data_IF_834382657361
#
_entry.id   IF_834382657361
#
_cell.length_a   1.000
_cell.length_b   1.000
_cell.length_c   1.000
_cell.angle_alpha   90.00
_cell.angle_beta   90.00
_cell.angle_gamma   90.00
#
_symmetry.space_group_name_H-M   'P 1'
#
loop_
_entity.id
_entity.type
_entity.pdbx_description
1 polymer ?
#
# COMPACT_ATOMS: atom_id res chain seq x y z
N UNK A 1 -0.05 -19.38 -6.09
CA UNK A 1 0.24 -17.32 -5.95
C UNK A 1 0.70 -17.27 -4.79
N UNK A 2 1.71 -16.27 -4.35
CA UNK A 2 1.88 -16.10 -3.06
C UNK A 2 0.51 -14.85 -2.12
N UNK A 3 0.06 -15.31 -1.21
CA UNK A 3 -0.32 -14.56 -0.25
C UNK A 3 -0.38 -12.99 -0.31
N UNK A 4 -0.87 -12.17 -1.01
CA UNK A 4 -0.91 -10.63 -0.55
C UNK A 4 -0.75 -10.36 0.67
N UNK A 5 -0.38 -9.54 0.92
CA UNK A 5 0.46 -8.86 2.31
C UNK A 5 -1.16 -8.50 3.30
N UNK A 6 -1.53 -8.09 2.81
CA UNK A 6 -2.99 -7.63 3.15
C UNK A 6 -3.83 -8.69 3.73
N UNK A 7 -4.11 -9.56 2.63
CA UNK A 7 -4.64 -11.23 2.75
C UNK A 7 -3.90 -11.88 4.25
N UNK A 8 -2.47 -11.89 4.11
CA UNK A 8 -2.03 -12.46 5.22
C UNK A 8 -2.24 -11.18 7.06
N UNK A 9 -1.76 -10.72 6.74
CA UNK A 9 -2.18 -9.28 7.92
C UNK A 9 -3.22 -9.77 8.17
N UNK A 10 -4.80 -9.80 7.54
CA UNK A 10 -5.57 -10.17 7.79
C UNK A 10 -6.26 -11.57 8.39
N UNK A 11 -5.48 -12.45 8.14
CA UNK A 11 -5.87 -13.99 8.22
C UNK A 11 -4.73 -13.79 9.65
N UNK A 12 -3.87 -13.05 9.88
CA UNK A 12 -3.05 -13.26 11.42
C UNK A 12 -3.50 -12.63 12.66
N UNK A 13 -4.56 -11.04 11.93
CA UNK A 13 -5.04 -10.62 13.09
C UNK A 13 -6.29 -11.54 13.26
N UNK A 14 -7.10 -11.89 12.43
CA UNK A 14 -8.67 -12.76 12.60
C UNK A 14 -8.06 -14.16 13.12
N UNK A 15 -6.93 -14.27 12.91
CA UNK A 15 -6.35 -16.08 12.98
C UNK A 15 -6.78 -16.52 14.32
N UNK A 16 -7.91 -17.42 14.06
CA UNK A 16 -7.87 -17.56 15.80
C UNK A 16 -7.15 -19.04 16.13
N UNK A 17 -6.62 -19.20 17.58
CA UNK A 17 -5.97 -20.90 17.92
C UNK A 17 -6.91 -22.19 17.54
N UNK A 18 -8.02 -21.87 16.48
CA UNK A 18 -9.06 -22.64 16.56
C UNK A 18 -8.18 -23.58 15.41
N UNK A 19 -7.26 -22.74 14.51
CA UNK A 19 -6.51 -24.02 13.45
C UNK A 19 -4.86 -24.65 14.49
N UNK A 20 -5.04 -24.21 15.30
CA UNK A 20 -4.06 -25.28 16.17
C UNK A 20 -4.30 -26.60 16.10
N UNK A 21 -5.72 -26.87 16.39
CA UNK A 21 -6.31 -28.03 16.58
C UNK A 21 -6.07 -29.51 15.38
N UNK A 22 -6.47 -29.11 14.43
CA UNK A 22 -5.79 -29.89 13.62
C UNK A 22 -4.30 -30.20 12.67
N UNK A 23 -3.39 -29.65 13.89
CA UNK A 23 -2.35 -30.38 13.47
C UNK A 23 -1.38 -31.15 14.70
N UNK A 24 -1.96 -31.60 15.56
CA UNK A 24 -1.47 -32.50 16.48
C UNK A 24 -1.09 -33.56 16.75
N UNK A 25 -1.73 -34.19 15.18
CA UNK A 25 -0.91 -35.74 15.56
C UNK A 25 0.87 -36.11 15.44
N UNK A 26 1.64 -34.78 16.00
CA UNK A 26 2.93 -35.25 15.78
C UNK A 26 3.32 -34.06 16.72
N UNK A 27 3.22 -32.64 16.82
CA UNK A 27 3.85 -32.00 17.35
C UNK A 27 3.24 -31.18 18.80
N UNK A 28 3.76 -30.64 19.64
CA UNK A 28 3.08 -30.26 20.84
C UNK A 28 2.33 -29.16 20.59
N UNK A 29 1.09 -28.94 20.85
CA UNK A 29 0.55 -27.81 21.26
C UNK A 29 1.37 -26.29 20.93
N UNK A 30 2.13 -26.16 21.77
CA UNK A 30 3.33 -24.93 22.61
C UNK A 30 4.17 -24.40 21.64
N UNK A 31 4.56 -25.42 20.56
CA UNK A 31 5.24 -25.63 19.47
C UNK A 31 4.85 -24.61 18.77
N UNK A 32 3.41 -25.29 18.63
CA UNK A 32 2.67 -24.44 16.97
C UNK A 32 2.26 -22.82 17.55
N UNK A 33 1.70 -22.91 19.12
CA UNK A 33 2.01 -21.33 19.27
C UNK A 33 2.79 -20.52 19.03
N UNK A 34 4.02 -21.21 19.31
CA UNK A 34 5.43 -20.48 19.27
C UNK A 34 5.58 -20.18 18.07
N UNK A 35 5.39 -21.02 17.16
CA UNK A 35 5.86 -20.98 15.71
C UNK A 35 4.59 -19.50 15.05
N UNK A 36 3.05 -19.81 15.50
CA UNK A 36 1.95 -19.01 15.30
C UNK A 36 2.89 -17.42 15.36
N UNK A 37 3.76 -17.24 16.87
CA UNK A 37 3.96 -15.90 17.29
C UNK A 37 5.32 -15.62 16.27
N UNK A 38 6.06 -16.57 15.91
CA UNK A 38 7.33 -16.17 15.00
C UNK A 38 6.82 -16.08 13.46
N UNK A 39 5.27 -16.04 13.04
CA UNK A 39 5.02 -16.06 12.00
C UNK A 39 4.31 -14.02 12.48
N UNK A 40 3.66 -13.99 13.36
CA UNK A 40 3.16 -12.97 13.22
C UNK A 40 4.41 -11.25 13.11
N UNK A 41 5.55 -12.02 14.03
CA UNK A 41 7.29 -11.31 13.97
C UNK A 41 7.39 -11.42 12.54
N UNK A 42 7.49 -12.54 11.36
CA UNK A 42 7.85 -12.04 10.10
C UNK A 42 6.84 -11.40 9.39
N UNK A 43 5.58 -11.47 9.86
CA UNK A 43 4.67 -10.44 9.45
C UNK A 43 4.58 -9.32 9.57
N UNK A 44 4.58 -8.57 10.94
CA UNK A 44 5.60 -7.36 11.35
C UNK A 44 6.53 -6.40 10.59
N UNK A 45 7.71 -7.60 10.44
CA UNK A 45 8.93 -7.25 9.83
C UNK A 45 8.68 -6.57 8.29
N UNK A 46 7.70 -7.50 7.74
CA UNK A 46 7.22 -7.53 6.33
C UNK A 46 6.66 -6.09 5.80
N UNK A 47 5.18 -6.18 6.92
CA UNK A 47 4.87 -5.11 6.87
C UNK A 47 5.92 -2.92 6.95
N UNK A 48 6.79 -3.81 8.05
CA UNK A 48 7.67 -2.69 8.02
C UNK A 48 8.56 -2.28 6.87
N UNK A 49 8.86 -3.29 6.36
CA UNK A 49 9.89 -3.33 5.68
C UNK A 49 8.80 -2.24 4.10
N UNK A 50 7.69 -3.00 3.74
CA UNK A 50 6.48 -1.89 3.12
C UNK A 50 6.82 -0.39 3.52
N UNK A 51 6.49 0.02 5.11
CA UNK A 51 6.55 1.47 5.35
C UNK A 51 7.40 1.83 5.07
N UNK A 52 8.65 1.53 5.38
CA UNK A 52 10.14 1.93 4.79
C UNK A 52 9.84 2.69 3.50
N UNK A 53 9.57 1.66 2.09
CA UNK A 53 9.60 1.95 1.10
C UNK A 53 8.37 3.19 1.08
N UNK A 54 7.28 3.38 1.80
CA UNK A 54 6.16 3.93 1.44
C UNK A 54 6.92 5.57 2.18
N UNK A 55 7.61 5.28 2.98
CA UNK A 55 8.09 6.77 3.33
C UNK A 55 9.16 7.45 2.76
N UNK A 56 9.96 6.53 1.78
CA UNK A 56 10.88 6.98 0.94
C UNK A 56 10.62 7.46 0.11
N UNK A 57 9.42 7.11 -0.71
CA UNK A 57 8.99 7.33 -1.80
C UNK A 57 7.97 8.80 -2.06
N UNK A 58 7.10 8.57 -0.46
CA UNK A 58 6.84 10.34 0.13
C UNK A 58 7.50 10.94 0.33
N UNK A 59 8.94 11.03 0.89
CA UNK A 59 9.58 11.49 1.14
C UNK A 59 9.95 12.21 -0.09
N UNK A 60 10.56 11.70 -1.20
CA UNK A 60 11.07 11.84 -2.14
C UNK A 60 9.83 12.70 -3.48
N UNK A 61 8.44 12.45 -3.46
CA UNK A 61 7.32 13.27 -4.04
C UNK A 61 7.66 14.52 -3.44
N UNK A 62 7.51 14.38 -2.06
CA UNK A 62 7.47 15.67 -1.31
C UNK A 62 8.56 16.99 -1.61
N UNK A 63 9.74 15.99 -1.46
CA UNK A 63 10.92 17.15 -2.09
C UNK A 63 10.82 17.75 -3.44
N UNK A 64 10.68 16.22 -4.31
CA UNK A 64 9.92 17.30 -5.62
C UNK A 64 8.82 18.11 -5.92
N UNK A 65 7.43 18.00 -5.16
CA UNK A 65 6.75 18.88 -5.05
C UNK A 65 7.28 20.51 -4.50
N UNK A 66 8.47 20.53 -3.47
CA UNK A 66 8.60 21.51 -2.98
C UNK A 66 9.58 22.43 -4.27
N UNK A 67 10.88 21.09 -4.76
CA UNK A 67 11.33 22.32 -5.68
C UNK A 67 10.27 22.40 -7.37
N UNK A 68 9.01 21.88 -7.11
CA UNK A 68 8.41 22.63 -8.61
C UNK A 68 7.82 23.53 -8.24
N UNK A 69 7.11 23.73 -6.87
CA UNK A 69 6.42 24.55 -6.26
C UNK A 69 7.54 26.05 -5.63
N UNK A 70 8.50 25.89 -5.75
CA UNK A 70 9.58 27.00 -5.40
C UNK A 70 10.41 27.56 -6.80
N UNK A 71 10.09 26.53 -8.15
CA UNK A 71 10.45 26.83 -9.33
C UNK A 71 9.32 28.05 -10.02
N UNK A 72 7.79 27.28 -9.79
CA UNK A 72 7.07 28.19 -10.19
C UNK A 72 6.93 29.45 -9.91
N UNK A 73 7.06 29.98 -8.52
CA UNK A 73 6.99 30.76 -7.53
C UNK A 73 8.49 31.58 -8.33
N UNK A 74 9.61 31.33 -8.11
CA UNK A 74 10.50 31.73 -9.04
C UNK A 74 10.32 32.17 -10.55
N UNK A 75 9.47 31.87 -11.22
CA UNK A 75 9.19 31.81 -12.34
C UNK A 75 8.13 33.20 -12.37
N UNK A 76 7.39 32.92 -11.38
CA UNK A 76 5.95 34.05 -11.46
C UNK A 76 6.88 35.34 -11.35
N UNK A 77 7.96 35.57 -10.36
CA UNK A 77 8.83 36.58 -10.25
C UNK A 77 9.81 37.46 -11.31
N UNK A 78 9.78 36.04 -12.16
CA UNK A 78 10.87 36.92 -13.72
C UNK A 78 9.58 37.00 -14.79
N UNK A 79 8.60 36.39 -14.64
CA UNK A 79 7.63 36.84 -15.43
C UNK A 79 7.13 38.77 -15.10
N UNK A 80 6.72 38.71 -13.98
CA UNK A 80 6.67 40.02 -13.81
C UNK A 80 7.88 41.11 -14.03
N UNK A 81 8.89 40.55 -14.27
CA UNK A 81 10.37 41.71 -14.44
C UNK A 81 10.18 41.58 -15.87
N UNK A 82 9.91 40.23 -16.22
CA UNK A 82 10.18 40.75 -17.88
C UNK A 82 9.08 41.41 -18.72
N UNK A 83 7.88 41.30 -18.06
CA UNK A 83 6.23 42.10 -18.48
C UNK A 83 6.87 43.38 -18.64
N UNK A 84 7.73 43.87 -16.85
CA UNK A 84 7.86 45.67 -16.61
C UNK A 84 9.00 46.17 -17.91
N UNK A 85 9.57 44.80 -18.14
CA UNK A 85 10.69 45.53 -18.85
C UNK A 85 10.46 45.23 -20.31
N UNK A 86 9.08 44.72 -20.41
CA UNK A 86 8.45 44.85 -22.02
C UNK A 86 9.51 43.76 -22.92
N UNK A 87 9.88 42.84 -22.02
CA UNK A 87 10.47 41.31 -22.71
C UNK A 87 9.38 40.63 -23.10
N UNK A 88 8.42 41.17 -23.86
CA UNK A 88 7.27 39.66 -23.97
C UNK A 88 8.63 38.18 -24.88
N UNK A 89 9.36 37.93 -24.86
CA UNK A 89 9.76 37.05 -25.30
C UNK A 89 10.49 36.04 -24.05
N UNK A 90 10.98 36.64 -23.29
CA UNK A 90 10.92 36.00 -21.96
C UNK A 90 9.86 35.67 -21.60
N UNK A 91 9.22 36.71 -21.09
CA UNK A 91 7.55 35.86 -20.20
C UNK A 91 6.97 35.29 -21.07
N UNK A 92 7.26 35.31 -22.37
CA UNK A 92 6.56 34.08 -23.20
C UNK A 92 7.14 32.53 -22.77
N UNK A 93 8.46 32.37 -22.84
CA UNK A 93 9.30 31.52 -22.60
C UNK A 93 8.96 30.65 -21.38
N UNK A 94 8.91 31.85 -20.21
CA UNK A 94 8.81 31.94 -18.45
C UNK A 94 7.29 31.56 -18.12
N UNK A 95 6.47 32.04 -19.02
CA UNK A 95 5.26 31.35 -18.86
C UNK A 95 4.85 29.91 -19.15
N UNK A 96 5.19 29.59 -20.66
CA UNK A 96 5.32 28.13 -21.14
C UNK A 96 5.73 27.20 -19.76
N UNK A 97 6.80 27.27 -19.52
CA UNK A 97 7.29 26.71 -18.49
C UNK A 97 6.61 26.35 -16.92
N UNK A 98 5.92 27.78 -16.39
CA UNK A 98 4.91 27.86 -15.13
C UNK A 98 3.71 27.04 -15.39
N UNK A 99 3.15 27.15 -16.82
CA UNK A 99 2.24 26.11 -17.42
C UNK A 99 2.65 24.91 -17.00
N UNK A 100 3.61 24.15 -17.46
CA UNK A 100 4.17 22.84 -17.23
C UNK A 100 4.20 22.48 -15.88
N UNK A 101 4.72 23.16 -14.93
CA UNK A 101 4.71 23.32 -13.38
C UNK A 101 3.53 23.01 -13.02
N UNK A 102 2.60 24.09 -13.20
CA UNK A 102 1.01 23.64 -13.38
C UNK A 102 0.37 22.48 -13.21
N UNK A 103 0.79 21.99 -14.04
CA UNK A 103 0.17 20.26 -14.48
C UNK A 103 0.87 19.52 -13.38
N UNK A 104 2.26 19.73 -12.99
CA UNK A 104 2.60 18.58 -11.84
C UNK A 104 2.40 18.98 -11.27
N UNK A 105 2.00 19.86 -10.40
CA UNK A 105 1.82 20.39 -8.83
C UNK A 105 0.87 19.09 -8.48
N UNK A 106 -0.20 19.27 -8.81
CA UNK A 106 -1.17 18.70 -8.70
C UNK A 106 -1.23 16.65 -8.76
N UNK A 107 -0.42 16.64 -9.51
CA UNK A 107 -0.30 15.23 -9.61
C UNK A 107 0.61 14.67 -8.46
N UNK A 108 1.79 15.47 -8.54
CA UNK A 108 2.93 15.30 -7.12
C UNK A 108 2.05 14.94 -5.87
N UNK A 109 1.07 16.27 -5.40
CA UNK A 109 0.12 16.78 -4.60
C UNK A 109 -0.49 15.35 -4.21
N UNK A 110 -1.30 14.70 -5.28
CA UNK A 110 -1.96 13.65 -5.43
C UNK A 110 -0.88 11.80 -5.37
N UNK A 111 -0.12 12.05 -5.39
CA UNK A 111 1.05 11.02 -5.04
C UNK A 111 1.27 10.81 -3.71
N UNK A 112 1.58 12.79 -2.73
CA UNK A 112 2.00 12.93 -1.13
C UNK A 112 1.07 12.02 -1.08
N UNK A 113 -0.21 12.60 -0.54
CA UNK A 113 -1.63 11.96 -0.32
C UNK A 113 -1.99 10.83 -0.32
N UNK A 114 -1.48 9.86 -1.60
CA UNK A 114 -1.54 8.42 -1.71
C UNK A 114 -0.76 7.78 -0.65
N UNK A 115 0.51 7.81 -1.09
CA UNK A 115 1.69 7.56 0.13
C UNK A 115 1.39 7.83 1.39
N UNK A 116 0.61 9.55 1.88
CA UNK A 116 0.47 9.27 3.43
C UNK A 116 -0.82 8.59 4.15
N UNK A 117 -1.69 8.47 2.70
CA UNK A 117 -2.83 6.97 2.94
C UNK A 117 -2.47 5.54 3.47
N UNK A 118 -1.11 5.47 2.80
CA UNK A 118 -0.53 4.04 2.90
C UNK A 118 -0.20 3.67 3.78
N UNK A 119 0.71 4.85 4.06
CA UNK A 119 1.58 4.91 5.57
C UNK A 119 0.50 4.38 6.59
N UNK A 120 0.07 5.60 6.84
CA UNK A 120 -1.34 5.15 7.67
C UNK A 120 -2.05 3.60 7.89
N UNK A 121 -2.17 3.48 6.71
CA UNK A 121 -2.64 1.85 6.56
C UNK A 121 -1.77 0.73 6.90
N UNK A 122 -0.60 0.62 6.93
CA UNK A 122 0.57 -0.11 7.03
C UNK A 122 1.17 -0.03 8.86
N UNK A 123 0.77 1.43 8.81
CA UNK A 123 1.17 1.63 10.84
C UNK A 123 0.19 0.81 11.54
N UNK A 124 -1.26 1.03 10.97
CA UNK A 124 -2.44 0.17 11.55
C UNK A 124 -2.73 -0.90 12.11
N UNK A 125 -1.39 -1.32 10.30
CA UNK A 125 -1.59 -3.04 10.11
C UNK A 125 -0.19 -3.39 11.16
N UNK A 126 0.77 -2.48 11.79
CA UNK A 126 1.80 -3.18 12.20
C UNK A 126 1.17 -3.08 13.99
N UNK A 127 0.77 -1.85 14.52
CA UNK A 127 0.00 -1.81 15.46
C UNK A 127 -1.26 -3.05 15.75
N UNK A 128 -1.79 -3.69 15.03
CA UNK A 128 -2.85 -4.72 14.75
C UNK A 128 -1.74 -5.97 15.47
N UNK A 129 -0.98 -6.33 14.53
CA UNK A 129 -0.06 -6.93 14.97
C UNK A 129 0.56 -7.32 15.72
N UNK A 130 1.15 -6.32 16.20
CA UNK A 130 1.74 -6.23 17.85
C UNK A 130 0.79 -6.77 18.67
N UNK A 131 -0.66 -6.02 18.90
CA UNK A 131 -1.90 -6.25 19.41
C UNK A 131 -1.73 -7.99 19.49
N UNK A 132 -2.44 -8.46 18.60
CA UNK A 132 -2.49 -10.02 18.86
C UNK A 132 -1.21 -10.32 18.96
N UNK A 133 0.24 -10.40 18.73
CA UNK A 133 1.22 -10.85 19.61
C UNK A 133 1.29 -11.10 20.80
N UNK A 134 0.84 -9.81 21.57
CA UNK A 134 0.70 -9.92 22.74
C UNK A 134 -0.38 -10.61 23.58
N UNK A 135 -1.78 -10.86 22.69
CA UNK A 135 -2.44 -11.52 23.07
C UNK A 135 -2.03 -13.26 23.02
N UNK A 136 -1.68 -13.50 22.18
CA UNK A 136 -1.03 -15.10 21.20
C UNK A 136 -0.31 -15.43 22.84
N UNK A 137 1.18 -14.70 23.02
CA UNK A 137 1.94 -14.73 24.13
C UNK A 137 1.20 -15.05 25.50
N UNK A 138 0.24 -13.95 25.77
CA UNK A 138 -0.78 -14.46 27.11
C UNK A 138 -1.43 -15.58 27.16
N UNK A 139 -1.44 -15.85 26.03
CA UNK A 139 -2.59 -17.45 25.49
C UNK A 139 -0.96 -19.05 25.80
N UNK A 140 -0.25 -18.06 25.24
CA UNK A 140 1.05 -19.46 25.59
C UNK A 140 1.13 -19.28 26.56
N UNK A 141 0.93 -18.39 27.45
CA UNK A 141 1.63 -18.12 29.43
C UNK A 141 0.54 -19.06 29.98
N UNK A 142 -0.14 -18.58 29.20
CA UNK A 142 -1.81 -19.51 30.56
C UNK A 142 -1.36 -20.90 30.16
N UNK A 143 -1.47 -21.65 28.88
CA UNK A 143 -1.32 -22.65 28.07
C UNK A 143 -0.40 -23.39 28.67
N UNK A 144 1.02 -22.77 29.04
CA UNK A 144 2.12 -23.20 30.12
C UNK A 144 1.54 -23.93 31.21
N UNK A 145 1.19 -22.79 31.96
CA UNK A 145 0.83 -22.97 33.49
C UNK A 145 -0.58 -23.97 34.00
N UNK A 146 -1.31 -24.10 33.18
CA UNK A 146 -2.18 -25.07 32.87
C UNK A 146 -1.78 -26.30 32.43
N UNK A 147 -1.26 -26.93 31.87
CA UNK A 147 0.10 -27.68 31.79
C UNK A 147 0.51 -28.35 33.18
N UNK A 148 1.23 -27.52 33.48
CA UNK A 148 2.15 -27.73 34.75
C UNK A 148 1.06 -27.68 36.10
N UNK A 149 -0.27 -27.18 35.74
CA UNK A 149 -1.06 -27.78 37.32
C UNK A 149 -1.52 -28.95 36.94
N UNK A 150 -1.90 -29.42 35.69
CA UNK A 150 -2.20 -30.70 35.26
C UNK A 150 -1.02 -32.14 35.52
N UNK A 151 0.49 -31.48 35.46
CA UNK A 151 1.13 -32.04 35.98
C UNK A 151 1.27 -32.64 37.18
N UNK A 152 0.89 -31.62 38.15
CA UNK A 152 0.93 -31.72 39.30
C UNK A 152 -0.21 -32.30 40.30
N UNK A 153 -1.75 -32.36 39.70
CA UNK A 153 -3.03 -32.86 40.01
C UNK A 153 -2.98 -34.26 39.83
N UNK A 154 -2.04 -34.79 38.98
CA UNK A 154 -1.31 -36.24 38.34
C UNK A 154 -0.52 -36.55 38.86
N UNK A 155 0.22 -35.42 39.64
CA UNK A 155 1.01 -36.21 41.30
C UNK A 155 0.10 -36.79 42.47
N UNK A 156 -0.75 -36.12 42.85
CA UNK A 156 -1.32 -36.46 43.69
C UNK A 156 -2.83 -37.67 43.72
N UNK A 157 -2.64 -37.70 42.81
CA UNK A 157 -4.18 -38.97 42.57
C UNK A 157 -3.23 -40.50 42.23
N UNK A 158 -2.34 -41.15 43.04
CA UNK A 158 -2.41 -42.36 43.42
C UNK A 158 -3.52 -43.74 43.03
N UNK A 159 -4.53 -43.51 42.30
CA UNK A 159 -5.46 -44.54 42.19
C UNK A 159 -5.82 -44.83 40.82
N UNK A 160 -5.84 -46.69 40.90
CA UNK A 160 -5.38 -47.20 39.44
C UNK A 160 -6.89 -46.75 38.19
N UNK A 161 -6.60 -47.23 37.04
CA UNK A 161 -7.61 -47.65 36.49
C UNK A 161 -9.41 -48.62 36.53
N UNK A 162 -9.69 -48.11 35.72
CA UNK A 162 -10.43 -48.96 34.64
C UNK A 162 -10.27 -48.11 33.35
N UNK A 163 -9.88 -49.35 32.37
CA UNK A 163 -9.71 -49.51 30.86
C UNK A 163 -11.39 -49.72 30.18
N UNK A 164 -11.69 -48.53 29.22
CA UNK A 164 -13.09 -49.20 28.71
C UNK A 164 -12.81 -48.66 27.27
N UNK A 165 -13.20 -49.53 26.34
CA UNK A 165 -13.36 -50.23 24.99
C UNK A 165 -13.33 -48.72 23.97
N UNK A 166 -12.41 -48.92 22.81
CA UNK A 166 -12.19 -48.86 21.52
C UNK A 166 -13.49 -49.46 20.78
N UNK A 167 -14.24 -48.85 20.08
CA UNK A 167 -14.72 -48.17 19.16
C UNK A 167 -15.70 -47.50 18.56
N UNK A 168 -15.70 -47.24 17.60
CA UNK A 168 -16.73 -46.54 16.55
C UNK A 168 -16.80 -45.00 15.82
N UNK A 169 -15.87 -45.35 14.44
CA UNK A 169 -16.09 -44.49 13.70
C UNK A 169 -15.17 -43.65 12.74
N UNK A 170 -14.53 -44.06 11.90
CA UNK A 170 -13.67 -42.99 11.16
C UNK A 170 -14.85 -43.22 9.66
N UNK A 171 -15.22 -41.97 9.02
CA UNK A 171 -14.87 -41.89 7.55
C UNK A 171 -16.00 -40.64 7.44
N UNK A 172 -15.33 -39.44 6.65
CA UNK A 172 -15.45 -38.71 5.83
C UNK A 172 -14.35 -37.68 5.82
N UNK A 173 -12.86 -37.70 4.72
CA UNK A 173 -11.76 -37.00 4.55
C UNK A 173 -12.15 -36.33 2.65
N UNK A 174 -12.34 -35.05 2.90
CA UNK A 174 -11.27 -34.75 1.38
C UNK A 174 -12.27 -35.31 0.49
N UNK A 175 -12.24 -33.68 -0.68
CA UNK A 175 -11.51 -33.25 -1.81
C UNK A 175 -12.54 -32.52 -2.70
N UNK A 176 -12.43 -31.43 -2.89
CA UNK A 176 -12.89 -30.78 -4.40
C UNK A 176 -12.22 -29.07 -4.00
N UNK A 177 -11.14 -29.45 -4.57
CA UNK A 177 -10.34 -28.43 -5.22
C UNK A 177 -9.33 -28.80 -6.15
N UNK A 178 -9.53 -28.78 -7.03
CA UNK A 178 -8.72 -28.00 -8.07
C UNK A 178 -8.92 -28.09 -9.77
N UNK A 179 -9.00 -26.81 -10.66
CA UNK A 179 -8.85 -26.53 -12.06
C UNK A 179 -9.24 -26.65 -12.80
N UNK A 180 -9.17 -25.01 -13.63
CA UNK A 180 -9.21 -25.19 -14.74
C UNK A 180 -10.31 -25.30 -16.32
N UNK A 181 -11.17 -24.47 -16.44
CA UNK A 181 -10.92 -23.86 -17.92
C UNK A 181 -12.18 -22.42 -18.17
N UNK A 182 -11.79 -21.22 -18.40
CA UNK A 182 -10.75 -21.48 -20.08
C UNK A 182 -11.07 -19.75 -20.30
N UNK A 183 -9.59 -18.94 -21.02
CA UNK A 183 -9.64 -18.15 -21.39
C UNK A 183 -11.01 -17.89 -22.07
N UNK A 184 -11.60 -15.98 -21.36
CA UNK A 184 -12.26 -15.29 -22.24
C UNK A 184 -11.97 -14.40 -21.96
N UNK A 185 -10.81 -13.47 -22.38
CA UNK A 185 -10.40 -12.34 -22.77
C UNK A 185 -10.99 -11.93 -23.85
N UNK A 186 -12.39 -11.90 -23.75
CA UNK A 186 -13.53 -10.62 -24.54
C UNK A 186 -12.53 -9.52 -24.96
N UNK A 187 -11.57 -9.79 -25.76
CA UNK A 187 -11.19 -7.76 -26.11
C UNK A 187 -11.03 -8.15 -27.76
N UNK A 188 -12.57 -7.09 -28.34
CA UNK A 188 -12.20 -7.01 -30.17
C UNK A 188 -11.15 -5.53 -29.83
N UNK A 189 -10.16 -5.69 -31.03
CA UNK A 189 -9.96 -4.64 -31.36
C UNK A 189 -9.32 -3.28 -30.86
N UNK A 190 -7.24 -3.69 -30.73
CA UNK A 190 -6.26 -2.73 -30.84
C UNK A 190 -6.62 -1.60 -32.29
N UNK A 191 -7.52 -0.49 -32.13
CA UNK A 191 -7.58 0.22 -33.42
C UNK A 191 -6.25 0.52 -33.37
N UNK A 192 -5.30 0.41 -34.50
CA UNK A 192 -4.71 1.53 -35.49
C UNK A 192 -4.70 2.66 -35.05
N UNK A 193 -4.07 3.59 -34.10
CA UNK A 193 -4.16 5.16 -34.48
C UNK A 193 -3.23 5.54 -35.87
N UNK A 194 -3.54 5.93 -36.59
CA UNK A 194 -2.61 5.69 -37.61
C UNK A 194 -1.88 7.11 -37.07
N UNK A 195 -0.30 6.97 -37.55
CA UNK A 195 0.37 8.11 -37.18
C UNK A 195 0.41 9.40 -37.78
N UNK A 196 -0.79 9.67 -38.91
CA UNK A 196 -0.58 10.70 -39.26
C UNK A 196 -1.78 11.56 -38.89
N UNK A 197 -2.39 10.96 -37.75
CA UNK A 197 -3.70 11.71 -36.82
C UNK A 197 -2.90 11.98 -35.75
N UNK A 198 -1.60 11.02 -35.06
CA UNK A 198 -1.45 11.78 -33.83
C UNK A 198 -0.78 12.65 -34.03
N UNK A 199 -0.23 13.04 -35.43
CA UNK A 199 0.79 14.28 -35.88
C UNK A 199 0.39 15.58 -35.85
N UNK A 200 -1.19 15.22 -36.22
CA UNK A 200 -1.81 16.70 -36.27
C UNK A 200 -2.82 17.03 -34.69
N UNK A 201 -3.20 16.01 -34.01
CA UNK A 201 -3.73 16.03 -32.57
C UNK A 201 -1.97 16.63 -32.41
N UNK A 202 -0.68 16.86 -32.25
CA UNK A 202 0.11 17.08 -31.32
C UNK A 202 -0.15 18.31 -32.13
N UNK A 203 -0.09 18.78 -33.07
CA UNK A 203 0.32 20.46 -33.88
C UNK A 203 -1.50 20.75 -33.30
N UNK A 204 -2.44 20.99 -32.76
CA UNK A 204 -3.66 20.83 -32.09
C UNK A 204 -3.19 21.19 -30.91
N UNK A 205 -2.69 20.80 -30.21
CA UNK A 205 -1.83 20.41 -28.47
C UNK A 205 -0.93 21.96 -28.80
N UNK A 206 -0.41 22.10 -29.56
CA UNK A 206 0.98 23.19 -29.69
C UNK A 206 0.48 24.27 -29.78
N UNK A 207 -0.99 24.55 -30.62
CA UNK A 207 -1.27 25.68 -30.85
C UNK A 207 -2.63 26.25 -29.67
N UNK A 208 -3.13 25.26 -28.98
CA UNK A 208 -3.75 25.16 -27.84
C UNK A 208 -2.92 25.91 -26.80
N UNK A 209 -1.80 25.51 -26.59
CA UNK A 209 -0.81 25.80 -25.88
C UNK A 209 -0.12 26.83 -25.70
N UNK A 210 0.51 27.33 -27.09
CA UNK A 210 0.71 29.04 -27.63
C UNK A 210 -0.47 29.82 -26.94
N UNK A 211 -1.38 29.81 -27.36
CA UNK A 211 -2.91 30.76 -27.41
C UNK A 211 -2.44 30.64 -26.00
N UNK A 212 -2.74 30.02 -25.00
CA UNK A 212 -2.63 29.75 -23.49
C UNK A 212 -1.74 30.82 -22.96
N UNK A 213 -0.40 30.45 -23.35
CA UNK A 213 0.65 31.66 -23.17
C UNK A 213 0.58 32.95 -23.76
N UNK A 214 -0.19 33.20 -24.68
CA UNK A 214 -0.75 34.47 -25.05
C UNK A 214 -1.73 34.79 -24.50
N UNK A 215 -2.84 34.45 -23.95
CA UNK A 215 -3.92 34.85 -23.37
C UNK A 215 -3.20 35.45 -21.64
N UNK A 216 -2.46 34.71 -21.20
CA UNK A 216 -2.01 34.53 -19.80
C UNK A 216 -0.79 36.05 -19.74
N UNK A 217 -0.18 35.90 -20.84
CA UNK A 217 0.65 37.39 -21.45
C UNK A 217 -0.30 38.70 -21.52
N UNK A 218 -1.02 38.44 -22.16
CA UNK A 218 -1.99 39.81 -22.59
C UNK A 218 -2.83 40.14 -20.96
N UNK A 219 -3.34 39.06 -19.82
CA UNK A 219 -3.81 39.15 -19.12
C UNK A 219 -2.63 40.31 -17.62
N UNK A 220 -1.55 39.23 -17.65
CA UNK A 220 -0.74 39.97 -17.15
C UNK A 220 -0.38 41.54 -17.18
N UNK A 221 0.12 41.62 -18.59
CA UNK A 221 0.11 42.91 -19.37
C UNK A 221 -0.96 43.87 -18.91
N UNK A 222 -1.88 43.65 -18.90
CA UNK A 222 -3.53 44.59 -18.46
C UNK A 222 -3.13 44.73 -17.08
N UNK A 223 -2.91 43.88 -16.20
CA UNK A 223 -2.68 43.80 -14.59
C UNK A 223 -1.60 44.97 -14.27
N UNK A 224 -0.77 44.75 -15.39
CA UNK A 224 0.74 45.63 -14.56
C UNK A 224 0.47 47.21 -15.43
N UNK A 225 -0.51 47.64 -16.43
CA UNK A 225 -1.05 48.78 -16.56
C UNK A 225 -2.25 49.25 -16.05
N UNK A 226 -2.99 48.81 -14.89
CA UNK A 226 -3.74 49.42 -14.26
C UNK A 226 -3.22 49.74 -12.53
N UNK A 227 -2.29 48.90 -12.38
CA UNK A 227 -1.68 49.05 -10.87
C UNK A 227 -0.38 50.26 -11.27
#
# INVERSE_FOLDING_TARGET
MAEGLVTRVKRLVSGGVNQLVDSIENTSPATVMEEAIREVDRAVDQVRDELAGVLANKHLANTRLGETTTRHEELQGQIAVAVKEGRDDLAEAAIARQLDLEVQIPVLESAVADASREEKELEGYVSALQARKREMEAELVNFRRSQQQSATDSAASGVAAPKDSVEGKTRKAEQAFDRVMQNATGLPGGLSTDKADATKLAELEDLARKNRVSERLAALKASAKDG
#
